data_IF_862266973244
#
_entry.id   IF_862266973244
#
_cell.length_a   1.000
_cell.length_b   1.000
_cell.length_c   1.000
_cell.angle_alpha   90.00
_cell.angle_beta   90.00
_cell.angle_gamma   90.00
#
_symmetry.space_group_name_H-M   'P 1'
#
loop_
_entity.id
_entity.type
_entity.pdbx_description
1 polymer ?
#
# COMPACT_ATOMS: atom_id res chain seq x y z
N UNK A 1 39.04 -0.97 3.32
CA UNK A 1 37.96 -0.06 3.57
C UNK A 1 37.20 -0.35 2.66
N UNK A 2 35.60 -0.30 2.73
CA UNK A 2 34.21 -0.81 2.85
C UNK A 2 34.61 -0.51 1.15
N UNK A 3 33.75 -0.99 -0.36
CA UNK A 3 33.90 -0.71 -1.40
C UNK A 3 32.44 0.12 -1.53
N UNK A 4 31.82 1.16 -1.03
CA UNK A 4 30.99 2.07 -0.91
C UNK A 4 30.45 2.24 -2.27
N UNK A 5 31.17 2.39 -3.43
CA UNK A 5 30.69 2.89 -4.72
C UNK A 5 29.73 1.33 -5.66
N UNK A 6 30.76 0.39 -5.30
CA UNK A 6 30.82 -0.91 -5.70
C UNK A 6 28.37 -1.45 -4.58
N UNK A 7 28.98 -1.13 -3.03
CA UNK A 7 27.74 -1.32 -3.06
C UNK A 7 26.26 -0.45 -3.14
N UNK A 8 26.69 0.41 -3.63
CA UNK A 8 25.54 1.56 -4.23
C UNK A 8 25.07 1.34 -5.64
N UNK A 9 26.59 1.11 -6.43
CA UNK A 9 26.37 0.17 -8.37
C UNK A 9 24.87 -0.92 -7.87
N UNK A 10 25.11 -2.17 -6.78
CA UNK A 10 24.50 -3.20 -6.38
C UNK A 10 23.12 -2.84 -6.10
N UNK A 11 23.16 -1.35 -5.25
CA UNK A 11 21.64 -1.40 -4.31
C UNK A 11 21.17 -0.66 -5.99
N UNK A 12 21.47 0.20 -6.67
CA UNK A 12 20.89 0.79 -8.30
C UNK A 12 20.23 -0.26 -9.31
N UNK A 13 21.29 -1.80 -9.28
CA UNK A 13 20.86 -2.46 -10.27
C UNK A 13 20.14 -3.27 -9.82
N UNK A 14 19.70 -3.68 -8.29
CA UNK A 14 18.35 -4.18 -7.85
C UNK A 14 17.49 -4.08 -7.74
N UNK A 15 17.36 -2.73 -7.05
CA UNK A 15 16.44 -1.94 -6.40
C UNK A 15 15.94 -0.82 -6.94
N UNK A 16 16.50 -0.19 -8.43
CA UNK A 16 15.86 0.36 -8.90
C UNK A 16 16.48 0.06 -10.67
N UNK A 17 16.48 -1.35 -10.65
CA UNK A 17 16.43 -1.80 -12.15
C UNK A 17 17.41 -1.57 -12.86
N UNK A 18 18.74 -1.05 -12.50
CA UNK A 18 19.57 -0.07 -13.20
C UNK A 18 19.33 1.63 -13.84
N UNK A 19 18.30 1.99 -13.33
CA UNK A 19 17.81 2.95 -13.99
C UNK A 19 17.95 4.37 -12.78
N UNK A 20 18.86 4.92 -13.63
CA UNK A 20 19.18 6.20 -12.53
C UNK A 20 18.25 7.00 -12.35
N UNK A 21 17.10 7.57 -13.63
CA UNK A 21 16.31 8.32 -13.14
C UNK A 21 15.82 7.66 -12.32
N UNK A 22 14.69 6.35 -12.03
CA UNK A 22 14.39 6.23 -10.93
C UNK A 22 15.19 5.62 -9.44
N UNK A 23 16.53 6.03 -9.69
CA UNK A 23 17.28 6.37 -8.41
C UNK A 23 16.87 7.61 -7.77
N UNK A 24 16.91 8.62 -8.91
CA UNK A 24 16.92 10.26 -8.97
C UNK A 24 15.71 10.52 -7.88
N UNK A 25 14.10 9.67 -8.91
CA UNK A 25 13.16 10.18 -8.07
C UNK A 25 12.76 9.62 -6.87
N UNK A 26 13.23 8.84 -6.59
CA UNK A 26 12.89 7.48 -4.88
C UNK A 26 13.90 8.60 -3.60
N UNK A 27 15.35 9.00 -4.56
CA UNK A 27 16.06 9.65 -3.19
C UNK A 27 16.99 10.95 -3.37
N UNK A 28 16.16 11.95 -3.98
CA UNK A 28 15.94 13.12 -4.42
C UNK A 28 17.54 13.64 -4.64
N UNK A 29 19.00 12.45 -5.29
CA UNK A 29 19.71 12.87 -5.68
C UNK A 29 19.66 13.44 -7.28
N UNK A 30 20.74 13.63 -7.39
CA UNK A 30 20.96 14.19 -8.85
C UNK A 30 21.11 13.02 -10.00
N UNK A 31 21.28 13.17 -11.26
CA UNK A 31 21.57 12.15 -11.75
C UNK A 31 22.87 11.92 -12.08
N UNK A 32 24.11 12.91 -11.90
CA UNK A 32 25.25 13.48 -11.98
C UNK A 32 25.98 12.82 -10.82
N UNK A 33 25.34 13.11 -9.71
CA UNK A 33 25.43 12.94 -8.19
C UNK A 33 25.75 11.08 -8.48
N UNK A 34 24.95 10.22 -8.87
CA UNK A 34 24.77 9.22 -8.64
C UNK A 34 25.35 8.43 -9.53
N UNK A 35 25.65 9.05 -10.60
CA UNK A 35 26.94 8.78 -12.11
C UNK A 35 27.94 8.71 -11.57
N UNK A 36 28.60 10.02 -10.51
CA UNK A 36 29.78 9.83 -10.52
C UNK A 36 30.18 9.09 -9.28
N UNK A 37 29.28 8.34 -8.22
CA UNK A 37 29.26 7.41 -7.62
C UNK A 37 28.97 6.35 -7.99
N UNK A 38 28.35 5.71 -9.16
CA UNK A 38 28.68 4.51 -9.42
C UNK A 38 29.86 4.42 -10.26
N UNK A 39 30.41 5.48 -11.25
CA UNK A 39 31.21 5.52 -12.38
C UNK A 39 32.95 5.14 -11.06
N UNK A 40 32.50 5.49 -9.98
CA UNK A 40 34.15 5.65 -9.12
C UNK A 40 34.57 6.69 -9.02
N UNK A 41 33.98 7.88 -9.54
CA UNK A 41 34.99 9.21 -9.93
C UNK A 41 35.07 9.82 -8.42
N UNK A 42 34.01 9.84 -7.50
CA UNK A 42 33.98 10.12 -6.34
C UNK A 42 32.88 9.21 -5.36
N UNK A 43 33.79 8.79 -3.80
CA UNK A 43 33.05 7.77 -3.26
C UNK A 43 32.01 8.48 -2.16
N UNK A 44 30.77 7.77 -2.72
CA UNK A 44 29.60 8.13 -1.56
C UNK A 44 30.26 8.24 -0.53
N UNK A 45 29.45 9.08 0.30
CA UNK A 45 29.53 9.15 1.98
C UNK A 45 28.69 7.67 2.68
N UNK A 46 29.55 7.46 3.98
CA UNK A 46 28.54 6.51 4.66
C UNK A 46 26.74 6.68 5.03
N UNK A 47 26.54 7.66 4.87
CA UNK A 47 25.32 8.42 5.13
C UNK A 47 24.73 8.45 3.88
N UNK A 48 25.02 8.68 2.82
CA UNK A 48 24.55 8.29 1.45
C UNK A 48 24.07 6.79 0.90
N UNK A 49 25.05 6.21 1.29
CA UNK A 49 24.74 4.29 1.16
C UNK A 49 23.52 4.33 2.03
N UNK A 50 23.63 4.52 3.31
CA UNK A 50 22.30 4.17 4.48
C UNK A 50 20.74 4.66 3.75
N UNK A 51 21.25 6.02 3.61
CA UNK A 51 19.85 7.00 2.91
C UNK A 51 19.69 6.06 1.06
N UNK A 52 20.36 5.50 0.49
CA UNK A 52 20.10 4.84 -0.66
C UNK A 52 19.29 3.37 -0.06
N UNK A 53 19.70 2.64 1.19
CA UNK A 53 19.29 1.78 1.78
C UNK A 53 18.20 1.92 2.55
N UNK A 54 17.71 3.07 2.81
CA UNK A 54 16.46 3.33 3.56
C UNK A 54 15.65 3.40 2.42
N UNK A 55 15.83 3.83 1.33
CA UNK A 55 14.94 4.31 0.08
C UNK A 55 14.62 3.39 -0.63
N UNK A 56 15.22 2.05 -0.64
CA UNK A 56 14.92 0.86 -1.67
C UNK A 56 14.40 0.20 -0.43
N UNK A 57 14.62 0.02 0.83
CA UNK A 57 13.70 -1.36 1.74
C UNK A 57 12.53 -0.35 2.18
N UNK A 58 12.56 0.92 2.68
CA UNK A 58 11.57 1.33 3.09
C UNK A 58 10.41 2.14 2.62
N UNK A 59 9.23 0.96 2.66
CA UNK A 59 8.10 1.39 1.49
C UNK A 59 7.46 2.78 2.46
N UNK A 60 7.71 3.61 1.39
CA UNK A 60 6.62 4.79 1.37
C UNK A 60 4.95 4.94 1.16
N UNK A 61 4.48 4.65 2.25
CA UNK A 61 3.04 4.35 1.55
C UNK A 61 2.58 5.97 0.78
N UNK A 62 2.09 5.82 -0.25
CA UNK A 62 1.83 6.59 -1.11
C UNK A 62 0.16 7.17 -1.01
N UNK A 63 -0.47 8.17 -0.76
CA UNK A 63 -1.32 8.33 -0.57
C UNK A 63 -2.12 8.40 -1.89
N UNK A 64 -2.84 6.97 -2.38
CA UNK A 64 -3.81 7.51 -3.85
C UNK A 64 -4.95 8.39 -3.42
N UNK A 65 -5.89 8.06 -2.76
CA UNK A 65 -6.82 8.85 -2.56
C UNK A 65 -7.24 8.84 -0.98
N UNK A 66 -7.62 9.98 -0.38
CA UNK A 66 -8.03 10.08 1.40
C UNK A 66 -9.59 10.45 1.04
N UNK A 67 -10.59 9.47 1.63
CA UNK A 67 -12.29 10.11 2.32
C UNK A 67 -12.77 10.62 1.01
N UNK A 68 -12.36 10.10 0.11
CA UNK A 68 -13.37 10.66 -1.17
C UNK A 68 -14.52 9.83 -1.49
N UNK A 69 -15.61 11.08 -1.83
CA UNK A 69 -16.84 10.95 -1.27
C UNK A 69 -17.34 9.29 -2.81
N UNK A 70 -17.99 8.83 -1.74
CA UNK A 70 -18.42 7.29 -3.01
C UNK A 70 -20.06 7.66 -2.88
N UNK A 71 -20.62 7.80 -4.52
CA UNK A 71 -21.79 7.74 -4.70
C UNK A 71 -22.69 6.19 -4.88
N UNK A 72 -23.74 6.13 -3.80
CA UNK A 72 -24.22 4.98 -4.02
C UNK A 72 -24.97 4.51 -4.77
N UNK A 73 -25.39 5.65 -5.29
CA UNK A 73 -26.74 5.52 -6.71
C UNK A 73 -25.60 5.15 -7.92
N UNK A 74 -24.31 5.79 -7.85
CA UNK A 74 -23.48 5.57 -9.00
C UNK A 74 -23.03 4.03 -9.46
N UNK A 75 -22.53 3.53 -10.70
CA UNK A 75 -21.66 2.45 -10.91
C UNK A 75 -20.37 2.29 -10.06
N UNK A 76 -20.45 1.31 -9.33
CA UNK A 76 -19.55 1.11 -8.61
C UNK A 76 -18.00 0.82 -9.15
N UNK A 77 -18.21 -0.09 -9.96
CA UNK A 77 -16.95 -0.08 -10.80
C UNK A 77 -16.26 1.36 -11.61
N UNK A 78 -17.07 2.36 -12.09
CA UNK A 78 -16.90 3.63 -12.61
C UNK A 78 -16.32 4.24 -12.03
N UNK A 79 -17.04 4.47 -10.37
CA UNK A 79 -16.08 5.22 -9.41
C UNK A 79 -14.91 4.98 -8.91
N UNK A 80 -14.76 3.66 -8.71
CA UNK A 80 -13.26 2.81 -8.17
C UNK A 80 -11.99 3.26 -9.37
N UNK A 81 -12.41 3.05 -10.81
CA UNK A 81 -11.65 3.38 -11.51
C UNK A 81 -11.17 5.21 -11.77
N UNK A 82 -12.25 5.47 -11.39
CA UNK A 82 -12.10 7.47 -11.29
C UNK A 82 -10.91 7.64 -10.06
N UNK A 83 -11.63 6.78 -8.82
CA UNK A 83 -11.14 7.10 -8.19
C UNK A 83 -9.25 6.42 -7.71
N UNK A 84 -8.67 5.43 -8.60
CA UNK A 84 -7.18 4.55 -8.33
C UNK A 84 -6.92 4.76 -9.58
N UNK A 85 -6.81 5.98 -10.33
CA UNK A 85 -6.76 6.06 -12.02
C UNK A 85 -4.86 6.26 -11.34
N UNK A 86 -4.72 5.58 -12.49
CA UNK A 86 -3.01 5.19 -12.44
C UNK A 86 -2.65 4.26 -11.51
N UNK A 87 -3.56 3.97 -10.28
CA UNK A 87 -2.79 2.64 -9.58
C UNK A 87 -4.35 1.79 -9.07
N UNK A 88 -4.68 1.34 -10.31
CA UNK A 88 -5.61 0.63 -10.40
C UNK A 88 -5.00 -1.01 -10.12
N UNK A 89 -3.64 -1.33 -10.52
CA UNK A 89 -3.21 -2.46 -10.30
C UNK A 89 -2.33 -2.84 -9.43
N UNK A 90 -1.72 -1.68 -8.35
CA UNK A 90 -1.60 -1.74 -7.57
C UNK A 90 -1.41 -2.43 -6.72
N UNK A 91 -0.70 -3.16 -5.37
CA UNK A 91 -0.88 -3.44 -4.01
C UNK A 91 -0.99 -2.60 -3.15
N UNK A 92 -2.16 -2.48 -2.45
CA UNK A 92 -2.74 -1.67 -1.72
C UNK A 92 -3.58 -1.98 -0.22
N UNK A 93 -3.82 -1.03 0.64
CA UNK A 93 -4.96 -1.01 1.95
C UNK A 93 -5.71 0.16 1.04
N UNK A 94 -6.90 -0.66 1.02
CA UNK A 94 -8.53 0.45 1.33
C UNK A 94 -8.87 0.38 2.57
N UNK A 95 -10.02 1.20 2.63
CA UNK A 95 -10.44 1.36 3.54
C UNK A 95 -12.07 1.65 3.04
N UNK A 96 -13.03 1.75 4.09
CA UNK A 96 -14.08 1.78 3.63
C UNK A 96 -15.03 2.75 4.98
N UNK A 97 -15.67 3.97 5.00
CA UNK A 97 -16.05 4.53 5.81
C UNK A 97 -17.75 4.78 5.94
N UNK A 98 -18.47 5.07 6.65
CA UNK A 98 -20.00 5.18 6.63
C UNK A 98 -19.87 6.99 6.71
N UNK A 99 -21.33 7.15 6.60
CA UNK A 99 -21.64 8.88 6.40
C UNK A 99 -21.21 9.38 7.70
N UNK A 100 -20.52 8.95 9.22
CA UNK A 100 -20.04 9.55 9.77
C UNK A 100 -18.52 9.64 9.78
N UNK A 101 -18.23 9.17 9.03
CA UNK A 101 -16.50 9.07 9.01
C UNK A 101 -16.05 8.20 9.86
N UNK A 102 -17.08 6.82 10.18
CA UNK A 102 -16.04 5.77 10.37
C UNK A 102 -15.73 4.64 10.20
N UNK A 103 -14.72 4.66 10.20
CA UNK A 103 -13.66 2.95 9.68
C UNK A 103 -14.88 1.94 9.74
N UNK A 104 -15.41 1.13 8.83
CA UNK A 104 -16.32 0.17 8.88
C UNK A 104 -15.56 -1.14 7.72
N UNK A 105 -14.72 -0.57 7.54
CA UNK A 105 -14.18 -1.67 6.96
C UNK A 105 -12.76 -1.29 6.22
N UNK A 106 -11.64 -2.41 6.48
CA UNK A 106 -10.34 -2.53 6.07
C UNK A 106 -9.79 -3.16 5.04
N UNK A 107 -8.94 -3.76 4.21
CA UNK A 107 -8.75 -4.63 3.57
C UNK A 107 -7.39 -4.27 2.72
N UNK A 108 -6.70 -5.19 2.54
CA UNK A 108 -5.00 -5.58 1.84
C UNK A 108 -5.81 -6.08 -0.14
N UNK A 109 -4.83 -5.20 -0.72
CA UNK A 109 -4.80 -5.97 -2.36
C UNK A 109 -3.65 -5.84 -2.54
N UNK A 110 -3.52 -6.58 -3.46
CA UNK A 110 -2.43 -7.37 -4.44
C UNK A 110 -3.22 -6.21 -6.00
N UNK A 111 -4.30 -5.92 -6.25
CA UNK A 111 -4.36 -5.31 -6.93
C UNK A 111 -6.07 -4.53 -6.41
N UNK A 112 -5.43 -3.21 -6.26
CA UNK A 112 -6.69 -2.18 -5.65
C UNK A 112 -8.24 -2.28 -6.61
N UNK A 113 -8.28 -2.15 -7.71
CA UNK A 113 -9.31 -2.02 -8.05
C UNK A 113 -10.36 -3.34 -7.96
N UNK A 114 -9.27 -4.52 -8.48
CA UNK A 114 -10.13 -5.62 -8.53
C UNK A 114 -10.55 -5.86 -7.46
N UNK A 115 -9.68 -5.89 -6.15
CA UNK A 115 -10.39 -6.74 -4.61
C UNK A 115 -11.09 -5.60 -3.88
N UNK A 116 -11.09 -3.84 -4.17
CA UNK A 116 -11.72 -2.86 -3.52
C UNK A 116 -13.25 -3.62 -4.13
N UNK A 117 -13.35 -3.89 -4.94
CA UNK A 117 -14.89 -4.16 -5.84
C UNK A 117 -15.09 -4.85 -5.47
N UNK A 118 -14.53 -6.09 -5.34
CA UNK A 118 -14.79 -7.11 -4.87
C UNK A 118 -15.36 -7.01 -2.99
N UNK A 119 -14.51 -6.64 -2.40
CA UNK A 119 -15.18 -6.16 -0.98
C UNK A 119 -16.12 -5.30 -0.95
N UNK A 120 -16.30 -4.29 -1.77
CA UNK A 120 -16.99 -3.28 -1.49
C UNK A 120 -19.07 -3.80 -2.33
N UNK A 121 -19.08 -4.80 -2.96
CA UNK A 121 -20.21 -5.88 -3.29
C UNK A 121 -20.39 -6.79 -1.98
N UNK A 122 -19.55 -7.55 -1.25
CA UNK A 122 -20.05 -8.40 -0.07
C UNK A 122 -20.79 -7.97 0.57
N UNK A 123 -21.70 -8.70 1.33
CA UNK A 123 -22.63 -8.63 2.25
C UNK A 123 -22.47 -8.04 3.27
N UNK A 124 -23.70 -7.24 3.80
CA UNK A 124 -23.84 -6.81 5.45
C UNK A 124 -23.68 -7.26 6.30
N UNK A 125 -23.13 -8.71 6.83
CA UNK A 125 -23.41 -9.43 7.97
C UNK A 125 -23.73 -8.79 9.37
N UNK A 126 -24.19 -6.98 9.48
CA UNK A 126 -24.76 -7.14 10.78
C UNK A 126 -26.33 -6.96 11.36
N UNK A 127 -26.27 -7.11 12.74
CA UNK A 127 -27.20 -7.20 12.86
C UNK A 127 -28.15 -5.48 13.11
N UNK A 128 -29.16 -5.49 12.42
CA UNK A 128 -29.89 -4.17 12.30
C UNK A 128 -30.95 -4.34 13.20
N UNK A 129 -31.41 -3.00 14.03
CA UNK A 129 -32.39 -2.82 14.76
C UNK A 129 -33.59 -3.50 14.35
N UNK A 130 -34.54 -3.92 15.22
CA UNK A 130 -35.88 -4.27 14.34
C UNK A 130 -37.28 -3.00 13.62
N UNK A 131 -36.73 -1.73 14.16
CA UNK A 131 -37.64 -0.91 13.35
C UNK A 131 -36.69 -0.33 11.99
N UNK A 132 -35.61 -1.30 11.78
CA UNK A 132 -35.36 -0.73 10.24
C UNK A 132 -35.97 -1.20 8.81
N UNK A 133 -36.82 -0.67 8.48
CA UNK A 133 -37.96 -1.26 7.17
C UNK A 133 -36.84 -2.11 6.40
N UNK A 134 -35.74 -1.28 5.69
CA UNK A 134 -35.12 -1.43 4.60
C UNK A 134 -33.41 -1.71 5.34
N UNK A 135 -32.94 -2.94 5.36
CA UNK A 135 -31.77 -3.52 6.24
C UNK A 135 -30.78 -3.06 4.52
N UNK A 136 -29.67 -2.79 4.35
CA UNK A 136 -28.78 -2.74 3.53
C UNK A 136 -28.19 -4.15 3.33
N UNK A 137 -28.10 -4.60 2.31
CA UNK A 137 -27.96 -6.12 1.76
C UNK A 137 -26.14 -5.95 1.48
N UNK A 138 -26.09 -5.04 0.94
CA UNK A 138 -24.32 -4.68 -0.04
C UNK A 138 -23.76 -3.38 0.97
N UNK A 139 -22.13 -4.08 1.21
CA UNK A 139 -21.54 -2.61 1.77
C UNK A 139 -21.66 -1.70 1.31
N UNK A 140 -21.84 -1.39 -0.48
CA UNK A 140 -21.59 0.22 -1.27
C UNK A 140 -23.10 0.56 -0.48
N UNK A 141 -23.99 -0.04 0.13
CA UNK A 141 -25.28 0.69 0.58
C UNK A 141 -25.02 1.36 1.79
N UNK A 142 -24.00 1.19 2.65
CA UNK A 142 -23.41 1.85 3.70
C UNK A 142 -22.23 2.90 3.41
N UNK A 143 -21.59 2.49 2.96
CA UNK A 143 -19.97 2.89 2.27
C UNK A 143 -20.42 4.64 1.68
N UNK A 144 -19.74 5.56 2.31
CA UNK A 144 -19.87 6.50 2.32
C UNK A 144 -18.72 7.29 1.64
N UNK A 145 -17.35 6.65 2.02
CA UNK A 145 -16.49 7.27 1.77
C UNK A 145 -14.87 6.22 1.49
N UNK A 146 -14.27 6.23 0.86
CA UNK A 146 -13.23 5.53 0.40
C UNK A 146 -11.55 6.32 0.52
N UNK A 147 -10.77 5.88 1.12
CA UNK A 147 -9.64 5.81 0.99
C UNK A 147 -8.88 4.83 0.75
N UNK A 148 -7.62 4.88 -0.35
CA UNK A 148 -6.86 3.99 -0.19
C UNK A 148 -5.06 4.29 -0.52
N UNK A 149 -4.53 3.22 -0.18
CA UNK A 149 -3.13 3.66 0.00
C UNK A 149 -2.15 2.71 -0.77
N UNK A 150 -1.29 3.00 -1.70
CA UNK A 150 -0.34 2.14 -2.46
C UNK A 150 0.80 1.70 -0.93
N UNK A 151 1.02 0.63 -1.10
CA UNK A 151 2.19 0.35 0.30
C UNK A 151 3.70 -0.34 -0.64
N UNK A 152 3.54 0.14 -2.07
CA UNK A 152 4.39 -0.65 -2.93
C UNK A 152 4.70 -2.29 -2.62
N UNK A 153 5.14 -2.58 -3.52
CA UNK A 153 5.57 -4.03 -3.94
C UNK A 153 7.13 -4.03 -3.43
N UNK A 154 7.15 -5.30 -2.47
CA UNK A 154 8.10 -6.00 -1.99
C UNK A 154 7.78 -7.69 -2.05
N UNK A 155 9.26 -8.32 -3.17
CA UNK A 155 9.42 -9.79 -2.90
C UNK A 155 9.48 -10.13 -1.79
N UNK A 156 9.88 -9.33 -0.92
CA UNK A 156 10.64 -9.99 0.74
C UNK A 156 9.87 -9.65 1.95
N UNK A 157 8.64 -8.58 1.76
CA UNK A 157 7.88 -8.27 2.73
C UNK A 157 6.19 -8.20 2.01
N UNK A 158 5.29 -8.79 2.59
CA UNK A 158 3.99 -8.56 2.10
C UNK A 158 3.20 -7.20 3.57
N UNK A 159 3.96 -6.04 3.11
CA UNK A 159 3.47 -5.09 4.12
C UNK A 159 2.01 -4.47 4.06
N UNK A 160 1.65 -4.55 2.77
CA UNK A 160 0.40 -4.71 2.98
C UNK A 160 -0.92 -5.33 4.17
N UNK A 161 0.02 -6.53 4.83
CA UNK A 161 -0.55 -7.23 5.03
C UNK A 161 -0.23 -7.16 7.03
N UNK A 162 1.21 -6.92 7.04
CA UNK A 162 1.31 -6.35 8.16
C UNK A 162 0.51 -4.99 8.85
N UNK A 163 0.71 -3.90 8.21
CA UNK A 163 -0.32 -2.94 8.13
C UNK A 163 -1.52 -3.14 8.47
N UNK A 164 -2.31 -3.72 7.65
CA UNK A 164 -3.90 -4.20 7.66
C UNK A 164 -4.25 -4.66 8.98
N UNK A 165 -3.29 -6.03 9.21
CA UNK A 165 -3.52 -6.81 10.76
C UNK A 165 -2.91 -6.04 12.28
N UNK A 166 -2.32 -5.06 11.54
CA UNK A 166 -1.58 -3.75 12.31
C UNK A 166 -3.10 -2.76 12.99
N UNK A 167 -3.44 -2.11 11.90
CA UNK A 167 -4.82 -1.29 12.64
C UNK A 167 -6.02 -2.33 12.80
N UNK A 168 -6.21 -3.30 11.77
CA UNK A 168 -7.93 -4.37 12.60
C UNK A 168 -7.34 -4.75 14.33
N UNK A 169 -6.23 -4.36 15.03
CA UNK A 169 -5.99 -4.42 16.23
C UNK A 169 -6.32 -3.45 16.96
N UNK A 170 -6.70 -2.55 16.83
CA UNK A 170 -6.79 -0.54 17.43
C UNK A 170 -8.09 -0.46 17.35
N UNK A 171 -9.09 -0.22 16.44
CA UNK A 171 -10.28 0.00 15.97
C UNK A 171 -10.90 -1.68 15.41
N UNK A 172 -11.88 -2.65 15.97
CA UNK A 172 -11.93 -3.86 15.18
C UNK A 172 -12.94 -2.92 14.16
N UNK A 173 -12.75 -3.06 13.17
CA UNK A 173 -13.92 -2.40 12.04
C UNK A 173 -15.06 -3.25 11.92
N UNK A 174 -16.09 -2.72 12.09
CA UNK A 174 -17.13 -3.85 12.10
C UNK A 174 -17.50 -4.74 10.96
N UNK A 175 -17.68 -4.53 10.10
CA UNK A 175 -17.52 -5.66 9.04
C UNK A 175 -16.18 -6.93 8.79
N UNK A 176 -15.29 -6.26 9.26
CA UNK A 176 -14.07 -7.02 9.52
C UNK A 176 -14.10 -8.67 10.04
N UNK A 177 -14.48 -9.96 9.74
CA UNK A 177 -15.22 -10.64 10.32
C UNK A 177 -13.69 -11.92 10.78
N UNK A 178 -12.29 -11.53 9.69
CA UNK A 178 -10.82 -12.16 10.42
C UNK A 178 -10.23 -10.97 10.78
N UNK A 179 -9.57 -11.03 11.84
CA UNK A 179 -8.41 -10.70 12.23
C UNK A 179 -7.22 -11.46 11.61
N UNK A 180 -6.50 -10.25 10.47
CA UNK A 180 -5.34 -11.55 10.21
C UNK A 180 -4.38 -11.50 11.52
N UNK A 181 -3.07 -12.66 11.08
CA UNK A 181 -2.36 -12.61 11.85
C UNK A 181 -1.47 -12.62 11.14
N UNK A 182 -0.34 -11.31 12.55
CA UNK A 182 0.67 -10.76 12.43
C UNK A 182 1.91 -12.38 12.23
N UNK A 183 2.51 -12.30 10.83
CA UNK A 183 3.40 -13.98 10.88
C UNK A 183 4.84 -13.32 11.44
N UNK A 184 5.72 -13.90 11.85
CA UNK A 184 7.72 -13.56 11.08
C UNK A 184 8.05 -13.04 10.45
N UNK A 185 8.51 -12.05 10.38
CA UNK A 185 8.73 -11.54 8.92
C UNK A 185 10.15 -12.89 8.24
N UNK A 186 9.29 -13.95 7.49
CA UNK A 186 10.03 -14.60 7.07
C UNK A 186 11.07 -15.54 7.51
N UNK A 187 11.30 -16.78 7.58
CA UNK A 187 12.50 -17.75 7.38
C UNK A 187 13.75 -17.49 6.51
N UNK A 188 14.99 -17.18 7.29
CA UNK A 188 15.90 -16.35 6.23
C UNK A 188 16.10 -17.74 5.15
N UNK A 189 16.65 -16.96 3.98
CA UNK A 189 16.79 -17.88 2.87
C UNK A 189 17.56 -18.91 3.06
N UNK A 190 17.67 -20.25 2.60
CA UNK A 190 18.56 -21.48 3.33
C UNK A 190 17.86 -21.99 4.37
N UNK A 191 16.66 -22.39 4.88
CA UNK A 191 16.31 -23.13 5.66
C UNK A 191 15.18 -23.84 4.83
N UNK A 192 15.58 -25.02 4.27
CA UNK A 192 14.43 -26.17 3.94
C UNK A 192 14.15 -27.16 5.16
#
# INVERSE_FOLDING_TARGET
MTDRCGVLRYIIEQYYSGDIETACSYTGYSSKQIEDWCSGQCQPQHLTVEHFIHCAFTPEFQSVVEFAEFKQDQPVMAQLRTLFKGHEERAGIYAFYDSMANLIYLGKATNLLKETYSAIRRDVDIQFPAGIKKKPEKRYEIVRYISAYDVGSSDWLDFPKHVESLILRIPKPILNKNIGHIEQAYTPPGID
#
